data_IF_194957246552
#
_entry.id   IF_194957246552
#
_cell.length_a   1.000
_cell.length_b   1.000
_cell.length_c   1.000
_cell.angle_alpha   90.00
_cell.angle_beta   90.00
_cell.angle_gamma   90.00
#
_symmetry.space_group_name_H-M   'P 1'
#
loop_
_entity.id
_entity.type
_entity.pdbx_description
1 polymer ?
#
# COMPACT_ATOMS: atom_id res chain seq x y z
N UNK A 1 0.07 3.70 2.59
CA UNK A 1 -1.33 2.67 2.37
C UNK A 1 -0.33 1.25 3.27
N UNK A 2 0.86 0.58 3.05
CA UNK A 2 1.63 -0.49 3.73
C UNK A 2 0.81 -0.41 5.20
N UNK A 3 1.53 0.99 6.38
CA UNK A 3 0.93 0.89 7.11
C UNK A 3 -0.63 1.00 7.66
N UNK A 4 -1.63 1.38 7.08
CA UNK A 4 -3.38 0.90 7.01
C UNK A 4 -3.25 -0.31 7.24
N UNK A 5 -2.72 -1.14 5.96
CA UNK A 5 -2.98 -2.56 6.00
C UNK A 5 -2.29 -3.32 7.03
N UNK A 6 -1.07 -2.93 7.69
CA UNK A 6 -0.53 -3.02 8.80
C UNK A 6 -1.56 -3.44 10.42
N UNK A 7 -1.57 -2.01 10.09
CA UNK A 7 -2.75 -1.78 10.96
C UNK A 7 -3.81 -2.94 11.13
N UNK A 8 -4.76 -2.92 10.10
CA UNK A 8 -5.43 -3.77 9.61
C UNK A 8 -5.89 -5.01 10.24
N UNK A 9 -4.66 -5.67 9.72
CA UNK A 9 -3.96 -7.03 9.62
C UNK A 9 -3.77 -7.22 11.56
N UNK A 10 -3.26 -6.09 12.06
CA UNK A 10 -2.54 -6.07 13.66
C UNK A 10 -4.26 -6.09 14.29
N UNK A 11 -4.91 -5.33 14.01
CA UNK A 11 -6.79 -5.49 14.68
C UNK A 11 -7.39 -6.73 14.77
N UNK A 12 -7.12 -7.71 13.38
CA UNK A 12 -7.74 -8.59 12.97
C UNK A 12 -7.34 -9.90 13.88
N UNK A 13 -6.06 -9.56 13.56
CA UNK A 13 -5.03 -10.90 14.71
C UNK A 13 -5.80 -10.70 16.72
N UNK A 14 -5.89 -9.11 17.01
CA UNK A 14 -6.10 -8.83 18.11
C UNK A 14 -7.34 -9.52 18.35
N UNK A 15 -8.51 -9.18 17.28
CA UNK A 15 -9.94 -9.56 17.39
C UNK A 15 -9.98 -11.01 17.45
N UNK A 16 -8.79 -11.93 17.18
CA UNK A 16 -9.48 -13.52 16.67
C UNK A 16 -8.38 -13.93 17.69
N UNK A 17 -7.29 -13.43 18.74
CA UNK A 17 -6.65 -13.88 19.84
C UNK A 17 -6.96 -13.52 21.08
N UNK A 18 -6.84 -12.40 21.45
CA UNK A 18 -7.39 -11.78 22.34
C UNK A 18 -8.53 -12.35 23.11
N UNK A 19 -8.26 -12.81 24.33
CA UNK A 19 -9.56 -13.62 25.35
C UNK A 19 -10.70 -12.47 25.81
N UNK A 20 -10.34 -10.93 25.94
CA UNK A 20 -11.43 -10.02 26.28
C UNK A 20 -12.12 -9.45 25.01
N UNK A 21 -11.07 -9.45 23.56
CA UNK A 21 -11.60 -9.14 22.69
C UNK A 21 -12.51 -9.64 21.72
N UNK A 22 -12.44 -11.26 21.63
CA UNK A 22 -12.55 -12.42 21.02
C UNK A 22 -14.44 -12.72 21.47
N UNK A 23 -14.35 -12.35 22.59
CA UNK A 23 -15.68 -12.31 23.49
C UNK A 23 -16.93 -11.24 23.30
N UNK A 24 -16.85 -10.24 22.30
CA UNK A 24 -17.13 -9.30 21.84
C UNK A 24 -18.65 -9.74 20.82
N UNK A 25 -19.79 -9.77 21.44
CA UNK A 25 -21.00 -10.80 20.31
C UNK A 25 -21.10 -9.87 19.02
N UNK A 26 -19.95 -9.32 18.26
CA UNK A 26 -20.39 -9.03 17.37
C UNK A 26 -19.12 -8.70 16.14
N UNK A 27 -17.97 -8.75 17.01
CA UNK A 27 -17.14 -8.35 16.35
C UNK A 27 -15.41 -9.82 16.61
N UNK A 28 -15.52 -10.57 17.73
CA UNK A 28 -14.96 -11.34 17.98
C UNK A 28 -14.58 -12.42 17.24
N UNK A 29 -14.20 -13.48 16.88
CA UNK A 29 -14.13 -14.73 15.94
C UNK A 29 -15.06 -14.71 14.73
N UNK A 30 -15.32 -13.39 13.66
CA UNK A 30 -16.50 -13.35 13.14
C UNK A 30 -15.05 -13.22 11.92
N UNK A 31 -16.19 -14.37 10.82
CA UNK A 31 -15.10 -15.22 9.57
C UNK A 31 -15.05 -14.62 8.57
N UNK A 32 -15.91 -13.49 8.68
CA UNK A 32 -15.37 -12.18 7.09
C UNK A 32 -14.54 -11.02 8.25
N UNK A 33 -14.10 -11.02 9.07
CA UNK A 33 -12.61 -10.31 9.40
C UNK A 33 -11.65 -10.96 9.14
N UNK A 34 -11.21 -12.41 9.32
CA UNK A 34 -10.23 -12.71 9.70
C UNK A 34 -9.80 -14.06 10.27
N UNK A 35 -9.47 -15.57 10.01
CA UNK A 35 -9.35 -16.53 10.23
C UNK A 35 -7.81 -16.73 10.61
N UNK A 36 -7.33 -16.78 11.79
CA UNK A 36 -6.02 -17.05 11.31
C UNK A 36 -5.84 -19.06 12.20
N UNK A 37 -4.37 -19.08 12.01
CA UNK A 37 -3.97 -20.96 12.33
C UNK A 37 -3.70 -21.30 13.87
N UNK A 38 -4.60 -22.22 14.52
CA UNK A 38 -4.15 -22.59 15.47
C UNK A 38 -2.66 -22.45 15.57
N UNK A 39 -1.73 -22.62 16.95
CA UNK A 39 -0.33 -23.49 16.84
C UNK A 39 0.13 -24.60 16.31
N UNK A 40 -0.50 -25.65 16.00
CA UNK A 40 -0.64 -27.03 15.48
C UNK A 40 -0.84 -26.68 14.08
N UNK A 41 -1.65 -25.96 13.56
CA UNK A 41 -1.96 -25.58 12.21
C UNK A 41 -0.63 -25.16 11.71
N UNK A 42 0.06 -23.81 12.61
CA UNK A 42 0.89 -23.19 11.82
C UNK A 42 2.58 -23.50 11.41
N UNK A 43 3.00 -24.53 12.49
CA UNK A 43 3.81 -25.61 12.50
C UNK A 43 3.47 -26.90 11.08
N UNK A 44 2.46 -27.09 11.44
CA UNK A 44 1.92 -28.15 9.99
C UNK A 44 2.22 -27.59 8.64
N UNK A 45 1.73 -26.25 8.47
CA UNK A 45 1.37 -25.80 7.24
C UNK A 45 2.95 -24.60 7.04
N UNK A 46 3.96 -25.24 7.84
CA UNK A 46 4.91 -24.40 7.69
C UNK A 46 4.67 -22.53 6.96
N UNK A 47 3.51 -22.00 8.01
CA UNK A 47 3.33 -20.61 8.18
C UNK A 47 3.42 -19.73 9.18
N UNK A 48 3.18 -18.38 9.60
CA UNK A 48 2.83 -17.68 10.43
C UNK A 48 1.74 -17.98 10.86
N UNK A 49 1.69 -17.88 12.42
CA UNK A 49 0.50 -17.82 13.15
C UNK A 49 -0.08 -16.12 13.12
N UNK A 50 0.77 -14.96 12.32
CA UNK A 50 0.30 -13.83 12.03
C UNK A 50 -0.89 -14.23 10.52
N UNK A 51 -0.18 -15.17 9.77
CA UNK A 51 -0.64 -15.40 8.82
C UNK A 51 -2.21 -15.68 8.10
N UNK A 52 -3.15 -14.65 7.92
CA UNK A 52 -4.43 -14.24 7.40
C UNK A 52 -4.84 -16.33 6.63
N UNK A 53 -5.51 -17.13 7.05
CA UNK A 53 -6.05 -18.17 6.27
C UNK A 53 -7.47 -17.68 5.71
N UNK A 54 -8.16 -17.11 6.62
CA UNK A 54 -9.42 -16.71 5.95
C UNK A 54 -10.25 -15.15 5.91
N UNK A 55 -11.38 -15.08 5.16
CA UNK A 55 -11.82 -13.48 5.54
C UNK A 55 -11.14 -11.97 4.40
N UNK A 56 -11.66 -11.10 5.26
CA UNK A 56 -10.91 -10.21 4.71
C UNK A 56 -10.00 -9.56 5.11
N UNK A 57 -9.37 -10.08 5.56
CA UNK A 57 -7.95 -10.10 6.71
C UNK A 57 -7.20 -10.90 5.50
N UNK A 58 -7.47 -11.68 4.83
CA UNK A 58 -6.93 -12.86 3.66
C UNK A 58 -6.70 -11.75 2.05
N UNK A 59 -8.09 -11.34 2.01
CA UNK A 59 -7.70 -10.32 0.77
C UNK A 59 -6.99 -9.20 0.85
N UNK A 60 -6.95 -8.65 2.02
CA UNK A 60 -6.00 -7.25 1.67
C UNK A 60 -4.41 -7.47 2.20
N UNK A 61 -4.07 -9.14 2.88
CA UNK A 61 -3.04 -9.53 3.24
C UNK A 61 -1.42 -9.23 1.93
N UNK A 62 -0.54 -9.13 2.00
CA UNK A 62 0.35 -8.53 0.98
C UNK A 62 0.63 -10.33 0.11
N UNK A 63 0.43 -10.20 -1.11
CA UNK A 63 0.95 -11.29 -2.13
C UNK A 63 2.40 -11.31 -2.25
N UNK A 64 3.02 -12.18 -1.87
CA UNK A 64 4.27 -12.91 -1.45
C UNK A 64 4.36 -13.00 -3.36
N UNK A 65 5.11 -12.41 -4.11
CA UNK A 65 5.66 -13.58 -5.21
C UNK A 65 4.56 -14.23 -6.39
N UNK A 66 4.86 -14.64 -7.25
CA UNK A 66 4.53 -15.79 -8.49
C UNK A 66 3.72 -16.79 -7.40
N UNK A 67 4.86 -17.36 -6.76
CA UNK A 67 4.65 -19.12 -5.75
C UNK A 67 3.30 -18.76 -5.16
N UNK A 68 2.90 -17.27 -5.17
CA UNK A 68 2.00 -17.26 -3.96
C UNK A 68 0.22 -17.29 -4.69
N UNK A 69 0.17 -16.72 -6.15
CA UNK A 69 -0.75 -16.86 -6.70
C UNK A 69 -0.75 -17.39 -8.13
N UNK A 70 0.55 -17.14 -8.92
CA UNK A 70 0.45 -17.56 -10.49
C UNK A 70 0.91 -19.32 -10.38
N UNK A 71 1.60 -19.69 -9.58
CA UNK A 71 2.14 -21.03 -9.61
C UNK A 71 1.12 -22.17 -9.62
N UNK A 72 0.37 -21.82 -8.20
CA UNK A 72 -0.70 -22.66 -8.10
C UNK A 72 -1.55 -22.56 -8.76
N UNK A 73 -2.09 -21.93 -10.07
CA UNK A 73 -3.11 -21.72 -10.70
C UNK A 73 -2.53 -22.69 -12.28
N UNK A 74 -0.99 -22.49 -12.84
CA UNK A 74 -0.21 -23.28 -13.29
C UNK A 74 -0.39 -24.78 -12.90
N UNK A 75 0.36 -25.50 -11.71
CA UNK A 75 0.84 -26.27 -11.55
C UNK A 75 0.19 -26.42 -9.88
N UNK A 76 -1.05 -27.12 -9.90
CA UNK A 76 -1.95 -27.39 -9.00
C UNK A 76 -1.26 -28.09 -7.93
N UNK A 77 -0.67 -29.42 -8.51
CA UNK A 77 -0.36 -30.44 -7.51
C UNK A 77 1.17 -30.04 -7.05
N UNK A 78 1.92 -29.16 -7.56
CA UNK A 78 3.03 -28.82 -6.58
C UNK A 78 2.90 -28.07 -5.44
N UNK A 79 2.07 -26.86 -6.34
CA UNK A 79 2.08 -25.58 -5.49
C UNK A 79 0.77 -25.22 -5.15
N UNK A 80 0.11 -26.06 -4.74
CA UNK A 80 -1.38 -26.09 -4.15
C UNK A 80 -1.47 -25.98 -2.80
N UNK A 81 -0.17 -26.41 -1.80
CA UNK A 81 -0.44 -25.58 -0.20
C UNK A 81 -0.03 -24.72 -0.38
N UNK A 82 0.07 -23.63 -1.32
CA UNK A 82 0.38 -21.78 -0.98
C UNK A 82 -1.07 -21.18 -1.09
N UNK A 83 -1.75 -22.17 -1.64
CA UNK A 83 -3.43 -21.78 -1.88
C UNK A 83 -4.01 -21.50 -0.14
N UNK A 84 -3.63 -22.54 0.36
CA UNK A 84 -4.22 -22.04 2.15
C UNK A 84 -5.51 -23.20 2.31
N UNK A 85 -5.57 -23.71 1.09
CA UNK A 85 -7.34 -24.81 0.81
C UNK A 85 -8.49 -23.65 0.08
N UNK A 86 -8.03 -22.60 -0.57
CA UNK A 86 -8.52 -21.54 -1.29
C UNK A 86 -8.70 -22.33 -2.57
N UNK A 87 -10.01 -22.14 -3.07
CA UNK A 87 -9.88 -22.45 -4.71
C UNK A 87 -9.17 -21.59 -5.46
N UNK A 88 -8.53 -21.55 -6.73
CA UNK A 88 -7.68 -20.86 -8.02
C UNK A 88 -8.76 -19.39 -7.93
N UNK A 89 -9.39 -19.45 -7.77
CA UNK A 89 -10.62 -18.03 -8.45
C UNK A 89 -10.39 -17.24 -7.02
N UNK A 90 -10.52 -18.07 -5.60
CA UNK A 90 -10.11 -16.96 -4.83
C UNK A 90 -9.16 -16.25 -4.91
N UNK A 91 -7.28 -17.47 -5.03
CA UNK A 91 -6.48 -16.81 -5.32
C UNK A 91 -6.66 -15.56 -6.35
N UNK A 92 -7.07 -15.89 -7.60
CA UNK A 92 -7.20 -14.61 -8.75
C UNK A 92 -8.02 -13.43 -7.89
N UNK A 93 -9.14 -13.72 -7.20
CA UNK A 93 -9.64 -12.41 -6.71
C UNK A 93 -8.65 -11.62 -5.62
N UNK A 94 -8.44 -12.82 -4.66
CA UNK A 94 -7.40 -12.02 -3.69
C UNK A 94 -6.26 -10.74 -4.34
N UNK A 95 -5.50 -11.34 -5.41
CA UNK A 95 -4.60 -10.36 -6.42
C UNK A 95 -5.49 -8.91 -6.60
N UNK A 96 -6.65 -9.28 -6.99
CA UNK A 96 -7.24 -7.82 -7.72
C UNK A 96 -7.64 -7.15 -6.37
N UNK A 97 -8.47 -7.73 -5.34
CA UNK A 97 -8.56 -7.08 -4.28
C UNK A 97 -7.36 -5.89 -3.65
N UNK A 98 -6.25 -6.86 -2.96
CA UNK A 98 -5.16 -6.27 -3.20
C UNK A 98 -4.55 -5.32 -3.76
N UNK A 99 -4.58 -5.63 -4.94
CA UNK A 99 -4.13 -4.85 -6.56
C UNK A 99 -4.86 -3.03 -6.25
N UNK A 100 -6.00 -3.45 -6.12
CA UNK A 100 -6.96 -2.40 -6.31
C UNK A 100 -6.91 -1.36 -4.93
N UNK A 101 -7.02 -2.69 -3.71
CA UNK A 101 -6.79 -1.61 -2.25
C UNK A 101 -5.54 -0.93 -2.62
N UNK A 102 -4.46 -1.45 -3.00
CA UNK A 102 -3.47 -0.93 -2.50
C UNK A 102 -3.22 0.82 -3.37
N UNK A 103 -3.46 0.68 -4.75
CA UNK A 103 -3.96 1.86 -6.00
C UNK A 103 -4.70 2.74 -5.31
N UNK A 104 -6.01 2.28 -4.81
CA UNK A 104 -6.90 3.01 -4.03
C UNK A 104 -6.87 4.00 -3.40
N UNK A 105 -6.02 3.10 -2.26
CA UNK A 105 -5.68 3.66 -0.62
C UNK A 105 -4.44 4.62 -1.24
N UNK A 106 -3.59 4.25 -1.99
CA UNK A 106 -2.24 4.92 -2.09
C UNK A 106 -2.68 6.74 -3.14
N UNK A 107 -4.13 6.50 -3.83
CA UNK A 107 -4.62 7.77 -4.10
C UNK A 107 -4.74 8.70 -2.88
N UNK A 108 -5.39 8.12 -1.73
CA UNK A 108 -6.36 8.11 -0.76
C UNK A 108 -5.53 9.20 0.27
N UNK A 109 -4.31 8.56 0.38
CA UNK A 109 -3.54 9.09 0.85
C UNK A 109 -2.38 9.82 0.53
N UNK A 110 -1.84 9.83 -0.93
CA UNK A 110 -1.44 11.27 -1.58
C UNK A 110 -2.89 12.28 -1.73
N UNK A 111 -4.18 12.64 -1.85
CA UNK A 111 -4.84 12.86 -1.44
C UNK A 111 -4.95 13.95 -0.30
N UNK A 112 -4.79 12.87 1.12
CA UNK A 112 -4.66 13.25 2.80
C UNK A 112 -3.59 14.12 2.51
N UNK A 113 -2.51 13.41 2.25
CA UNK A 113 -1.27 14.37 2.33
C UNK A 113 -0.92 15.77 1.84
N UNK A 114 -1.75 16.05 0.51
CA UNK A 114 -1.80 17.50 0.34
C UNK A 114 -2.80 17.91 0.95
N UNK A 115 -3.99 17.86 1.35
CA UNK A 115 -4.50 18.35 2.56
C UNK A 115 -4.19 18.95 3.75
N UNK A 116 -3.43 17.54 4.37
CA UNK A 116 -2.98 18.15 5.59
C UNK A 116 -1.46 19.05 5.81
N UNK A 117 -0.99 18.60 4.51
CA UNK A 117 0.51 19.65 4.48
C UNK A 117 0.54 20.59 3.91
N UNK A 118 1.19 21.41 4.11
CA UNK A 118 1.29 22.58 3.33
C UNK A 118 1.93 22.13 1.59
N UNK A 119 1.69 21.91 1.21
CA UNK A 119 1.67 21.41 -0.52
C UNK A 119 0.54 21.92 -1.22
N UNK A 120 -0.78 22.34 -0.91
CA UNK A 120 -1.66 22.90 -1.66
C UNK A 120 -1.73 23.94 -2.37
N UNK A 121 -2.28 24.06 -3.43
CA UNK A 121 -2.07 25.41 -4.36
C UNK A 121 -1.59 26.56 -3.86
N UNK A 122 -2.51 26.98 -3.04
CA UNK A 122 -2.29 28.28 -2.30
C UNK A 122 -0.78 28.55 -1.73
N UNK A 123 -0.12 27.24 -1.36
CA UNK A 123 1.10 27.03 -0.18
C UNK A 123 2.20 27.04 -1.45
N UNK A 124 2.32 26.34 -2.50
CA UNK A 124 3.20 26.11 -3.56
C UNK A 124 2.88 27.48 -3.95
N UNK A 125 2.09 28.28 -4.65
CA UNK A 125 1.71 29.24 -5.34
C UNK A 125 2.83 30.49 -4.58
N UNK A 126 2.93 30.74 -3.34
CA UNK A 126 3.17 31.65 -2.04
C UNK A 126 4.70 31.18 -2.04
N UNK A 127 4.76 30.17 -1.85
CA UNK A 127 6.66 29.68 -1.99
C UNK A 127 7.23 29.84 -3.02
N UNK A 128 6.70 29.87 -4.29
CA UNK A 128 7.40 30.36 -5.64
C UNK A 128 7.14 31.50 -5.83
N UNK A 129 6.12 32.33 -5.04
CA UNK A 129 6.14 33.63 -5.38
C UNK A 129 7.57 34.60 -4.46
N UNK A 130 7.54 33.97 -2.77
CA UNK A 130 8.86 33.97 -1.93
C UNK A 130 10.07 33.70 -2.45
N UNK A 131 10.00 32.95 -3.65
CA UNK A 131 11.52 32.87 -4.36
C UNK A 131 12.07 33.48 -5.37
N UNK A 132 11.05 34.51 -5.45
CA UNK A 132 11.78 35.76 -6.21
C UNK A 132 11.55 35.57 -7.57
N UNK A 133 11.11 34.73 -7.66
CA UNK A 133 10.50 34.08 -9.51
C UNK A 133 10.07 35.12 -10.03
N UNK A 134 10.11 35.93 -10.53
CA UNK A 134 9.62 37.12 -11.64
C UNK A 134 9.54 36.05 -13.09
N UNK A 135 8.05 36.04 -13.64
CA UNK A 135 7.95 35.67 -14.97
C UNK A 135 7.83 36.58 -15.78
N UNK A 136 8.83 37.15 -16.58
CA UNK A 136 9.17 38.08 -17.11
C UNK A 136 8.01 38.44 -17.98
N UNK A 137 7.37 40.04 -17.80
CA UNK A 137 6.22 40.69 -18.89
C UNK A 137 4.65 40.38 -17.96
N UNK A 138 4.84 39.76 -16.54
CA UNK A 138 3.53 40.24 -16.10
C UNK A 138 3.08 41.15 -14.63
N UNK A 139 2.45 41.27 -14.17
CA UNK A 139 2.70 42.30 -13.00
C UNK A 139 2.01 40.84 -12.20
N UNK A 140 2.66 40.60 -10.95
CA UNK A 140 2.80 39.74 -9.65
C UNK A 140 0.95 39.85 -9.65
N UNK A 141 0.37 38.94 -10.18
CA UNK A 141 -1.13 38.21 -9.80
C UNK A 141 -0.60 37.14 -9.10
N UNK A 142 -0.30 36.51 -7.84
CA UNK A 142 -0.60 35.42 -7.36
C UNK A 142 -2.33 34.48 -7.45
N UNK A 143 -2.52 35.84 -8.16
CA UNK A 143 -4.26 34.83 -8.38
C UNK A 143 -4.24 33.98 -9.44
N UNK A 144 -2.95 34.06 -10.75
CA UNK A 144 -3.14 33.44 -12.01
C UNK A 144 -2.28 32.53 -11.68
N UNK A 145 -1.26 32.16 -10.72
CA UNK A 145 -0.28 30.92 -10.90
C UNK A 145 -1.52 30.33 -10.30
N UNK A 146 -2.12 30.29 -8.98
CA UNK A 146 -2.91 29.54 -8.08
C UNK A 146 -3.49 29.29 -8.91
N UNK A 147 -4.93 29.66 -9.55
CA UNK A 147 -5.77 29.02 -10.49
C UNK A 147 -5.51 28.24 -11.55
N UNK A 148 -4.06 27.96 -11.96
CA UNK A 148 -3.25 27.41 -12.50
C UNK A 148 -2.80 26.01 -11.89
N UNK A 149 -1.88 26.14 -10.68
CA UNK A 149 -1.82 25.28 -10.17
C UNK A 149 -3.00 24.44 -9.34
N UNK A 150 -4.17 24.71 -9.05
CA UNK A 150 -5.87 24.55 -8.49
C UNK A 150 -6.39 23.01 -9.37
N UNK A 151 -5.59 23.21 -10.52
CA UNK A 151 -5.91 22.62 -12.09
C UNK A 151 -5.21 20.95 -12.09
N UNK A 152 -3.90 21.43 -12.08
CA UNK A 152 -3.02 20.52 -11.85
C UNK A 152 -2.61 19.66 -10.68
N UNK A 153 -2.74 20.30 -9.68
CA UNK A 153 -2.16 19.69 -8.37
C UNK A 153 -2.80 18.14 -8.02
N UNK A 154 -4.57 18.52 -8.12
CA UNK A 154 -5.03 17.51 -7.78
C UNK A 154 -5.41 16.10 -8.91
N UNK A 155 -4.94 16.44 -9.81
CA UNK A 155 -4.85 15.49 -11.05
C UNK A 155 -3.28 14.75 -11.54
N UNK A 156 -2.31 15.18 -11.02
CA UNK A 156 -1.23 14.93 -10.48
C UNK A 156 -1.06 13.87 -9.32
N UNK A 157 -1.99 14.47 -8.38
CA UNK A 157 -1.20 13.96 -6.95
C UNK A 157 -2.50 12.27 -7.02
N UNK A 158 -3.09 12.36 -8.01
CA UNK A 158 -4.14 11.14 -8.23
C UNK A 158 -3.69 10.12 -9.34
N UNK A 159 -2.63 10.81 -10.43
CA UNK A 159 -1.89 9.90 -10.91
C UNK A 159 -0.85 8.97 -10.59
N UNK A 160 0.15 10.10 -9.79
CA UNK A 160 1.12 9.75 -8.81
C UNK A 160 0.63 8.83 -7.57
N UNK A 161 -0.02 9.23 -6.71
CA UNK A 161 -0.63 7.99 -6.12
C UNK A 161 -0.97 6.68 -6.58
N UNK A 162 -1.47 6.36 -7.65
CA UNK A 162 -2.14 5.48 -8.37
C UNK A 162 -0.94 4.35 -8.85
N UNK A 163 -0.03 5.53 -9.82
CA UNK A 163 1.53 5.01 -10.34
C UNK A 163 2.36 4.18 -9.26
N UNK A 164 2.32 4.80 -8.00
CA UNK A 164 3.30 4.86 -6.74
C UNK A 164 2.33 3.46 -6.23
N UNK A 165 0.98 3.59 -6.35
CA UNK A 165 0.64 2.09 -5.87
C UNK A 165 0.42 0.85 -6.70
N UNK A 166 0.58 0.97 -8.11
CA UNK A 166 0.49 0.00 -8.85
C UNK A 166 2.04 -0.83 -9.15
N UNK A 167 2.69 0.42 -8.97
CA UNK A 167 4.73 -0.17 -8.58
C UNK A 167 4.44 -1.17 -7.76
N UNK A 168 3.97 -0.67 -6.48
CA UNK A 168 4.47 -1.03 -5.18
C UNK A 168 3.66 -2.29 -5.04
N UNK A 169 2.31 -2.56 -5.51
CA UNK A 169 1.58 -4.04 -5.68
C UNK A 169 2.03 -4.97 -6.26
N UNK A 170 3.05 -4.57 -7.79
CA UNK A 170 3.23 -5.04 -9.41
C UNK A 170 4.68 -6.24 -8.63
N UNK A 171 5.22 -5.15 -7.87
CA UNK A 171 6.55 -5.48 -7.25
C UNK A 171 5.97 -6.54 -6.06
N UNK A 172 5.15 -6.68 -5.62
CA UNK A 172 4.90 -7.61 -4.56
C UNK A 172 4.09 -8.52 -4.94
N UNK A 173 3.69 -8.38 -6.16
CA UNK A 173 2.93 -9.66 -7.12
C UNK A 173 3.82 -10.86 -7.68
N UNK A 174 5.34 -10.02 -8.43
CA UNK A 174 6.20 -10.79 -8.90
C UNK A 174 6.88 -10.79 -7.66
N UNK A 175 7.11 -10.68 -6.68
CA UNK A 175 7.86 -10.70 -5.88
C UNK A 175 9.36 -10.25 -5.54
N UNK A 176 9.72 -9.56 -4.55
CA UNK A 176 11.10 -9.04 -4.66
C UNK A 176 12.34 -9.87 -4.33
N UNK A 177 13.74 -9.42 -4.04
CA UNK A 177 14.91 -10.22 -4.03
C UNK A 177 15.00 -9.83 -2.16
N UNK A 178 15.08 -10.91 -1.56
CA UNK A 178 15.47 -10.97 -0.01
C UNK A 178 13.48 -11.03 0.54
N UNK A 179 12.95 -11.08 -0.20
CA UNK A 179 11.76 -11.34 0.79
C UNK A 179 11.27 -9.84 1.51
N UNK A 180 11.57 -8.39 0.31
CA UNK A 180 11.42 -7.12 0.45
C UNK A 180 10.05 -7.05 0.20
N UNK A 181 9.35 -5.93 0.54
CA UNK A 181 7.97 -5.35 -0.30
C UNK A 181 8.70 -4.21 -1.18
N UNK A 182 7.34 -4.54 -2.10
CA UNK A 182 7.62 -3.87 -3.05
C UNK A 182 7.16 -1.99 -2.41
N UNK A 183 7.06 -2.25 -1.48
CA UNK A 183 6.86 -0.54 -0.83
C UNK A 183 8.01 -0.32 -0.22
N UNK A 184 8.79 -1.06 0.35
CA UNK A 184 10.08 -1.50 1.21
C UNK A 184 10.99 -0.93 -0.43
N UNK A 185 11.14 -1.39 -1.48
CA UNK A 185 11.93 -1.34 -2.33
C UNK A 185 12.01 0.25 -2.84
N UNK A 186 10.77 0.82 -3.32
CA UNK A 186 10.59 1.77 -3.91
C UNK A 186 10.65 3.25 -2.81
N UNK A 187 10.67 2.73 -1.25
CA UNK A 187 11.38 3.83 -0.47
C UNK A 187 12.59 4.05 -0.33
N UNK A 188 13.28 2.64 0.03
CA UNK A 188 14.83 2.05 0.02
C UNK A 188 15.35 3.03 -1.57
N UNK A 189 14.85 3.20 -2.87
CA UNK A 189 15.14 3.73 -4.10
C UNK A 189 14.93 5.65 -3.53
N UNK A 190 13.90 5.56 -3.50
CA UNK A 190 13.82 7.04 -3.14
C UNK A 190 14.88 7.79 -1.91
N UNK A 191 14.93 7.42 -1.10
CA UNK A 191 16.19 7.56 0.13
C UNK A 191 17.55 7.65 -0.79
N UNK A 192 17.87 6.84 -1.15
CA UNK A 192 19.69 6.97 -2.12
C UNK A 192 19.54 7.93 -2.78
N UNK A 193 18.30 8.17 -4.02
CA UNK A 193 18.70 8.90 -4.61
C UNK A 193 18.33 10.11 -4.11
N UNK A 194 17.88 10.98 -3.10
CA UNK A 194 17.72 12.30 -2.03
C UNK A 194 18.94 11.89 -1.37
N UNK A 195 19.27 10.56 -0.66
CA UNK A 195 21.35 11.26 -0.45
C UNK A 195 21.79 11.49 -1.45
N UNK A 196 21.71 10.93 -2.85
CA UNK A 196 22.75 11.40 -3.85
C UNK A 196 22.74 12.56 -4.55
N UNK A 197 21.33 13.17 -4.50
CA UNK A 197 21.18 14.70 -4.60
C UNK A 197 21.68 15.62 -3.58
N UNK A 198 21.50 15.13 -2.17
CA UNK A 198 21.93 16.02 -1.09
C UNK A 198 23.64 16.29 -0.93
N UNK A 199 23.96 15.32 -1.05
CA UNK A 199 25.35 15.17 -1.14
C UNK A 199 26.15 16.10 -2.15
N UNK A 200 25.88 15.43 -3.85
CA UNK A 200 26.36 16.35 -4.86
C UNK A 200 26.01 17.72 -4.82
N UNK A 201 25.13 18.49 -4.56
CA UNK A 201 24.75 20.03 -4.00
C UNK A 201 25.69 20.17 -3.15
N UNK A 202 26.28 20.30 -2.54
CA UNK A 202 27.45 20.52 -1.64
C UNK A 202 28.99 21.10 -2.44
N UNK A 203 29.04 20.67 -3.34
CA UNK A 203 30.38 20.65 -4.40
C UNK A 203 30.40 21.70 -5.09
#
# INVERSE_FOLDING_TARGET
MAALLANVSMFSILLWTNPTLASFPLIGHQWWIGGYPTAAQASALAIQQTTPLTGGAFYLSQVNGLESWLLPILNPTTYGTYLLGHAWWQGLLHVVVYFGAMVGGSILFAKFWIQTTNMGPEAVARQIESSGMQIPGFRREPRVLRRVLERYIPVITVISGAAVGALAAGADLIGTVGSASGTGVLLMVGIIINLYEASGSGA
#
